data_IF_609080950719
#
_entry.id   IF_609080950719
#
_cell.length_a   1.000
_cell.length_b   1.000
_cell.length_c   1.000
_cell.angle_alpha   90.00
_cell.angle_beta   90.00
_cell.angle_gamma   90.00
#
_symmetry.space_group_name_H-M   'P 1'
#
loop_
_entity.id
_entity.type
_entity.pdbx_description
1 polymer ?
#
# COMPACT_ATOMS: atom_id res chain seq x y z
N UNK A 1 10.72 5.61 -21.72
CA UNK A 1 11.00 6.11 -22.71
C UNK A 1 9.15 6.87 -22.39
N UNK A 2 9.18 8.02 -22.18
CA UNK A 2 8.03 9.21 -22.84
C UNK A 2 6.70 8.39 -23.63
N UNK A 3 5.76 8.41 -23.71
CA UNK A 3 4.88 7.89 -24.96
C UNK A 3 4.48 8.60 -25.35
N UNK A 4 4.76 9.18 -26.54
CA UNK A 4 4.36 10.40 -27.34
C UNK A 4 3.12 10.07 -28.07
N UNK A 5 2.04 10.60 -27.94
CA UNK A 5 0.69 10.21 -28.26
C UNK A 5 0.78 11.08 -29.80
N UNK A 6 0.26 10.19 -30.65
CA UNK A 6 -0.66 10.78 -32.03
C UNK A 6 -1.67 10.61 -32.40
N UNK A 7 -2.10 11.92 -33.23
CA UNK A 7 -3.44 11.34 -33.70
C UNK A 7 -4.14 9.83 -34.15
N UNK A 8 -3.23 9.53 -34.97
CA UNK A 8 -3.69 7.73 -34.76
C UNK A 8 -3.88 6.94 -33.65
N UNK A 9 -3.77 7.25 -32.47
CA UNK A 9 -3.79 6.53 -31.38
C UNK A 9 -5.68 6.50 -30.69
N UNK A 10 -5.60 7.98 -31.06
CA UNK A 10 -7.28 8.64 -31.01
C UNK A 10 -8.13 8.10 -32.42
N UNK A 11 -7.68 7.63 -33.21
CA UNK A 11 -8.69 7.32 -35.05
C UNK A 11 -9.42 6.61 -34.18
N UNK A 12 -10.42 6.55 -35.20
CA UNK A 12 -11.71 5.91 -35.15
C UNK A 12 -12.58 5.50 -33.63
N UNK A 13 -12.39 6.53 -32.99
CA UNK A 13 -13.43 6.97 -32.09
C UNK A 13 -14.72 8.02 -32.30
N UNK A 14 -14.14 8.69 -33.53
CA UNK A 14 -15.42 9.38 -33.78
C UNK A 14 -15.18 10.67 -33.44
N UNK A 15 -14.28 11.19 -32.44
CA UNK A 15 -13.53 12.42 -31.99
C UNK A 15 -13.59 13.72 -33.12
N UNK A 16 -13.39 15.14 -33.11
CA UNK A 16 -13.32 15.83 -33.87
C UNK A 16 -12.07 16.45 -33.50
N UNK A 17 -11.22 17.12 -34.91
CA UNK A 17 -9.29 17.18 -34.88
C UNK A 17 -9.40 18.00 -33.09
N UNK A 18 -10.36 18.83 -33.02
CA UNK A 18 -9.75 19.76 -31.78
C UNK A 18 -10.41 18.83 -30.11
N UNK A 19 -11.22 17.79 -30.55
CA UNK A 19 -11.29 16.79 -29.36
C UNK A 19 -9.91 16.13 -29.18
N UNK A 20 -9.04 15.51 -30.31
CA UNK A 20 -8.39 14.31 -30.64
C UNK A 20 -7.32 15.27 -30.10
N UNK A 21 -6.75 16.69 -30.46
CA UNK A 21 -6.08 17.27 -29.96
C UNK A 21 -5.77 17.99 -28.39
N UNK A 22 -6.39 18.05 -27.75
CA UNK A 22 -6.91 17.90 -26.63
C UNK A 22 -6.73 17.23 -26.02
N UNK A 23 -6.87 15.59 -26.19
CA UNK A 23 -6.95 14.34 -25.67
C UNK A 23 -5.37 14.57 -25.40
N UNK A 24 -4.40 14.63 -26.72
CA UNK A 24 -2.96 14.32 -26.67
C UNK A 24 -2.28 14.74 -26.06
N UNK A 25 -2.98 16.68 -25.72
CA UNK A 25 -2.06 17.49 -24.57
C UNK A 25 -2.02 17.10 -23.25
N UNK A 26 -3.97 16.53 -23.21
CA UNK A 26 -3.44 15.97 -21.84
C UNK A 26 -2.71 14.59 -21.35
N UNK A 27 -2.60 13.70 -22.59
CA UNK A 27 -2.03 12.42 -22.25
C UNK A 27 -0.87 12.62 -22.08
N UNK A 28 -0.32 13.52 -22.47
CA UNK A 28 1.06 14.04 -23.03
C UNK A 28 1.74 14.40 -21.49
N UNK A 29 1.23 15.33 -21.02
CA UNK A 29 0.99 16.15 -19.81
C UNK A 29 0.99 15.19 -18.74
N UNK A 30 0.20 14.29 -18.64
CA UNK A 30 0.36 12.92 -17.53
C UNK A 30 1.28 11.97 -17.80
N UNK A 31 1.76 11.78 -18.91
CA UNK A 31 3.23 11.00 -18.86
C UNK A 31 4.21 11.41 -19.01
N UNK A 32 4.33 12.63 -19.02
CA UNK A 32 5.48 13.35 -18.56
C UNK A 32 5.81 13.57 -17.31
N UNK A 33 4.41 13.99 -16.52
CA UNK A 33 4.21 13.62 -14.77
C UNK A 33 4.79 11.96 -14.16
N UNK A 34 4.07 10.96 -15.45
CA UNK A 34 3.95 9.83 -14.51
C UNK A 34 6.18 9.57 -14.80
N UNK A 35 6.49 9.27 -16.10
CA UNK A 35 7.66 9.69 -16.29
C UNK A 35 8.35 10.22 -15.16
N UNK A 36 8.19 10.94 -14.88
CA UNK A 36 9.04 11.62 -13.49
C UNK A 36 9.19 11.19 -12.07
N UNK A 37 8.08 10.66 -11.77
CA UNK A 37 7.35 10.17 -10.87
C UNK A 37 7.44 8.57 -10.88
N UNK A 38 8.05 7.57 -12.31
CA UNK A 38 8.29 6.42 -11.85
C UNK A 38 9.50 6.88 -11.43
N UNK A 39 10.81 7.16 -11.91
CA UNK A 39 12.03 7.75 -11.83
C UNK A 39 12.19 7.99 -10.06
N UNK A 40 11.40 8.33 -9.64
CA UNK A 40 11.00 8.56 -7.90
C UNK A 40 10.84 7.71 -7.17
N UNK A 41 9.85 6.48 -8.14
CA UNK A 41 9.24 5.60 -6.76
C UNK A 41 10.37 4.97 -6.00
N UNK A 42 11.23 4.35 -7.16
CA UNK A 42 12.20 3.88 -6.46
C UNK A 42 12.67 4.17 -5.41
N UNK A 43 13.00 5.57 -5.41
CA UNK A 43 13.99 5.82 -3.86
C UNK A 43 13.03 6.26 -3.16
N UNK A 44 11.99 6.56 -3.32
CA UNK A 44 10.41 6.50 -2.56
C UNK A 44 10.44 5.34 -1.42
N UNK A 45 10.11 4.13 -1.91
CA UNK A 45 9.81 2.90 -2.01
C UNK A 45 11.22 2.46 -1.23
N UNK A 46 12.14 2.47 -1.69
CA UNK A 46 13.40 2.35 -0.29
C UNK A 46 13.20 3.05 0.81
N UNK A 47 12.81 4.73 0.96
CA UNK A 47 12.72 5.06 1.87
C UNK A 47 11.64 5.00 2.73
N UNK A 48 10.44 4.55 2.07
CA UNK A 48 9.52 3.63 2.94
C UNK A 48 9.64 2.30 3.66
N UNK A 49 10.59 1.43 2.78
CA UNK A 49 10.93 0.18 3.63
C UNK A 49 11.70 0.71 4.77
N UNK A 50 12.43 1.40 4.62
CA UNK A 50 12.87 2.23 6.11
C UNK A 50 12.36 2.35 7.42
N UNK A 51 11.27 3.27 6.96
CA UNK A 51 10.39 3.91 7.56
C UNK A 51 9.58 3.39 8.73
N UNK A 52 9.52 1.88 7.85
CA UNK A 52 8.49 1.18 7.69
C UNK A 52 8.66 0.06 9.01
N UNK A 53 9.95 -0.42 8.23
CA UNK A 53 11.15 -1.61 9.67
C UNK A 53 11.28 -0.81 10.53
N UNK A 54 11.89 0.53 10.49
CA UNK A 54 11.78 1.30 12.07
C UNK A 54 10.41 1.27 12.77
N UNK A 55 9.53 1.52 12.08
CA UNK A 55 7.62 1.43 12.84
C UNK A 55 7.52 -0.14 13.48
N UNK A 56 7.87 -0.64 12.68
CA UNK A 56 7.51 -2.25 13.26
C UNK A 56 8.75 -2.63 14.52
N UNK A 57 9.96 -2.38 14.24
CA UNK A 57 10.79 -2.10 15.55
C UNK A 57 10.13 -1.62 17.09
N UNK A 58 9.40 -0.41 16.60
CA UNK A 58 8.81 0.11 18.06
C UNK A 58 7.73 -0.20 18.26
N UNK A 59 6.92 -0.78 17.46
CA UNK A 59 5.28 -1.42 17.58
C UNK A 59 5.51 -2.29 18.41
N UNK A 60 6.02 -3.52 17.47
CA UNK A 60 6.53 -4.98 18.01
C UNK A 60 7.36 -5.27 19.56
N UNK A 61 7.19 -3.78 20.28
CA UNK A 61 8.02 -3.73 21.64
C UNK A 61 6.86 -4.27 22.54
N UNK A 62 7.12 -5.04 23.33
CA UNK A 62 6.03 -5.35 24.72
C UNK A 62 5.06 -3.94 25.02
N UNK A 63 5.75 -2.87 25.59
CA UNK A 63 5.21 -1.98 26.23
C UNK A 63 3.99 -1.53 25.15
N UNK A 64 3.99 -1.49 23.53
CA UNK A 64 3.24 -1.30 22.65
C UNK A 64 2.04 -1.89 22.56
N UNK A 65 2.47 -2.94 22.27
CA UNK A 65 1.35 -4.47 22.10
C UNK A 65 -0.01 -4.65 23.27
N UNK A 66 -0.16 -3.43 24.33
CA UNK A 66 -1.56 -3.77 25.10
C UNK A 66 -2.58 -3.07 24.70
N UNK A 67 -1.81 -1.98 23.26
CA UNK A 67 -3.28 -1.41 22.77
C UNK A 67 -3.38 -1.70 21.44
N UNK A 68 -4.90 -2.04 21.44
CA UNK A 68 -5.38 -2.88 19.99
C UNK A 68 -4.65 -1.66 18.63
N UNK A 69 -5.33 -0.88 18.62
CA UNK A 69 -4.37 0.26 17.52
C UNK A 69 -3.27 0.08 17.69
N UNK A 70 -2.41 -0.33 18.39
CA UNK A 70 -0.80 -0.43 17.84
C UNK A 70 -0.77 -1.87 17.21
N UNK A 71 -1.46 -3.01 17.61
CA UNK A 71 -1.97 -4.21 17.23
C UNK A 71 -2.12 -4.15 15.33
N UNK A 72 -3.23 -2.85 15.36
CA UNK A 72 -3.52 -2.97 13.78
C UNK A 72 -2.01 -2.19 13.19
N UNK A 73 -1.56 -1.36 13.75
CA UNK A 73 -0.67 -0.44 13.37
C UNK A 73 0.34 -1.55 12.40
N UNK A 74 0.94 -2.61 13.10
CA UNK A 74 1.67 -3.20 13.05
C UNK A 74 1.16 -4.43 11.91
N UNK A 75 0.19 -4.78 11.69
CA UNK A 75 -0.52 -5.55 10.25
C UNK A 75 -0.67 -4.05 9.34
N UNK A 76 -0.52 -3.07 9.13
CA UNK A 76 -0.72 -2.16 8.71
C UNK A 76 0.89 -1.96 8.30
N UNK A 77 1.49 -1.61 8.59
CA UNK A 77 3.11 -1.45 8.47
C UNK A 77 4.04 -2.78 8.29
N UNK A 78 3.09 -3.78 8.16
CA UNK A 78 3.52 -5.04 7.55
C UNK A 78 3.50 -5.64 6.04
N UNK A 79 2.17 -5.19 6.04
CA UNK A 79 1.50 -4.80 4.44
C UNK A 79 2.49 -3.98 3.84
N UNK A 80 2.60 -3.05 4.56
CA UNK A 80 3.14 -1.62 3.59
C UNK A 80 4.71 -2.22 2.96
N UNK A 81 5.13 -2.90 3.90
CA UNK A 81 6.71 -3.45 3.87
C UNK A 81 6.51 -4.46 3.12
N UNK A 82 5.83 -4.86 3.01
CA UNK A 82 5.53 -5.80 2.01
C UNK A 82 5.39 -5.07 0.21
N UNK A 83 4.39 -4.49 0.30
CA UNK A 83 4.28 -4.41 -0.84
C UNK A 83 5.33 -3.28 -1.14
N UNK A 84 5.75 -2.17 -0.33
CA UNK A 84 7.17 -1.34 -0.78
C UNK A 84 8.17 -2.19 -1.17
N UNK A 85 8.90 -3.57 -0.36
CA UNK A 85 9.71 -4.41 -0.63
C UNK A 85 9.54 -5.03 -2.36
N UNK A 86 8.20 -5.11 -2.69
CA UNK A 86 7.72 -6.14 -4.03
C UNK A 86 8.54 -4.79 -5.04
N UNK A 87 8.39 -3.47 -4.81
CA UNK A 87 8.43 -2.20 -5.78
C UNK A 87 9.95 -2.18 -5.47
N UNK A 88 10.76 -2.64 -4.68
CA UNK A 88 11.86 -2.23 -4.72
C UNK A 88 12.52 -3.15 -5.61
N UNK A 89 11.94 -4.61 -5.40
CA UNK A 89 12.57 -5.64 -5.87
C UNK A 89 12.38 -6.24 -7.33
N UNK A 90 11.06 -5.18 -7.74
CA UNK A 90 10.80 -5.53 -8.80
C UNK A 90 11.12 -4.71 -9.65
N UNK A 91 12.23 -3.60 -9.61
CA UNK A 91 12.73 -2.35 -9.64
C UNK A 91 14.66 -2.75 -9.86
N UNK A 92 14.85 -3.32 -8.79
CA UNK A 92 16.07 -4.23 -8.32
C UNK A 92 16.13 -5.09 -9.36
N UNK A 93 15.43 -6.46 -9.99
CA UNK A 93 15.75 -6.85 -10.91
C UNK A 93 15.99 -6.50 -12.32
N UNK A 94 15.37 -5.04 -12.16
CA UNK A 94 15.36 -4.35 -13.91
C UNK A 94 16.75 -4.04 -13.69
N UNK A 95 17.44 -3.73 -12.93
CA UNK A 95 18.98 -2.99 -12.19
C UNK A 95 19.77 -4.12 -12.48
N UNK A 96 19.89 -5.23 -11.78
CA UNK A 96 20.32 -6.54 -11.91
C UNK A 96 20.79 -6.93 -12.69
N UNK A 97 20.21 -6.85 -13.78
CA UNK A 97 21.17 -7.07 -15.08
C UNK A 97 22.45 -6.42 -15.49
N UNK A 98 22.94 -6.21 -14.55
CA UNK A 98 23.80 -5.26 -14.74
C UNK A 98 25.96 -5.51 -14.24
N UNK A 99 25.30 -6.55 -12.82
CA UNK A 99 26.85 -6.76 -11.93
C UNK A 99 27.11 -7.61 -11.23
N UNK A 100 27.64 -8.39 -10.78
CA UNK A 100 28.06 -9.94 -10.23
C UNK A 100 28.49 -10.05 -8.58
N UNK A 101 28.21 -9.21 -7.68
CA UNK A 101 28.24 -9.58 -6.16
C UNK A 101 27.16 -9.55 -5.43
N UNK A 102 25.59 -10.30 -6.53
CA UNK A 102 24.52 -10.78 -6.27
C UNK A 102 24.09 -11.65 -6.11
N UNK A 103 25.45 -12.62 -5.88
CA UNK A 103 24.71 -14.33 -6.09
C UNK A 103 24.18 -14.90 -4.87
N UNK A 104 24.00 -14.40 -3.77
CA UNK A 104 23.76 -15.22 -2.65
C UNK A 104 22.00 -14.92 -2.33
N UNK A 105 21.48 -13.47 -2.57
CA UNK A 105 20.43 -12.79 -2.90
C UNK A 105 19.97 -13.39 -4.23
N UNK A 106 20.56 -13.77 -5.50
CA UNK A 106 20.27 -13.74 -6.59
C UNK A 106 19.58 -15.53 -6.44
N UNK A 107 20.46 -16.32 -5.43
CA UNK A 107 20.24 -17.31 -5.07
C UNK A 107 18.51 -18.14 -4.00
N UNK A 108 18.62 -17.24 -3.44
CA UNK A 108 17.60 -17.32 -2.57
C UNK A 108 16.28 -16.56 -3.83
N UNK A 109 16.03 -15.59 -4.30
CA UNK A 109 15.19 -15.16 -5.27
C UNK A 109 14.91 -16.40 -6.59
N UNK A 110 16.24 -17.06 -6.76
CA UNK A 110 15.92 -17.47 -8.10
C UNK A 110 15.30 -19.34 -7.18
N UNK A 111 15.41 -19.07 -6.62
CA UNK A 111 14.60 -20.31 -5.70
C UNK A 111 13.13 -20.27 -5.60
N UNK A 112 13.11 -19.04 -5.20
CA UNK A 112 11.63 -18.38 -4.91
C UNK A 112 10.81 -18.47 -6.24
N UNK A 113 11.60 -17.65 -7.30
CA UNK A 113 11.45 -17.61 -8.46
C UNK A 113 11.08 -18.87 -9.46
N UNK A 114 12.03 -19.74 -9.31
CA UNK A 114 11.93 -20.96 -9.86
C UNK A 114 10.32 -21.65 -9.16
N UNK A 115 10.56 -21.89 -8.24
CA UNK A 115 9.67 -22.36 -7.51
C UNK A 115 8.10 -21.45 -8.22
N UNK A 116 7.90 -20.35 -8.49
CA UNK A 116 6.58 -19.63 -8.88
C UNK A 116 6.91 -19.74 -10.47
N UNK A 117 7.73 -19.65 -10.87
CA UNK A 117 7.83 -20.44 -12.62
C UNK A 117 7.44 -21.87 -12.87
N UNK A 118 8.28 -22.55 -12.15
CA UNK A 118 7.45 -24.20 -12.03
C UNK A 118 6.56 -24.29 -11.64
N UNK A 119 5.31 -23.29 -10.78
CA UNK A 119 3.92 -23.44 -11.44
C UNK A 119 3.40 -22.78 -12.50
N UNK A 120 3.78 -21.72 -13.11
CA UNK A 120 3.74 -21.11 -14.53
C UNK A 120 3.93 -22.21 -15.57
N UNK A 121 5.09 -23.12 -15.71
CA UNK A 121 5.38 -24.07 -16.49
C UNK A 121 4.36 -25.59 -16.41
N UNK A 122 3.93 -25.49 -15.40
CA UNK A 122 3.12 -26.98 -14.99
C UNK A 122 1.78 -26.29 -15.95
N UNK A 123 1.85 -24.45 -16.85
CA UNK A 123 0.22 -24.75 -17.52
C UNK A 123 1.06 -24.69 -19.16
N UNK A 124 1.34 -25.38 -19.12
CA UNK A 124 2.51 -25.62 -20.64
C UNK A 124 2.30 -27.14 -20.97
N UNK A 125 1.83 -27.40 -22.03
CA UNK A 125 1.90 -28.46 -22.80
C UNK A 125 2.56 -28.88 -24.23
N UNK A 126 3.10 -29.59 -24.36
CA UNK A 126 3.79 -30.27 -25.47
C UNK A 126 3.23 -30.71 -26.39
N UNK A 127 2.63 -30.05 -27.45
CA UNK A 127 2.00 -31.06 -28.36
C UNK A 127 2.40 -30.74 -29.88
N UNK A 128 2.12 -31.66 -30.89
CA UNK A 128 2.94 -32.13 -32.18
C UNK A 128 2.04 -31.23 -32.86
N UNK A 129 2.77 -30.36 -33.52
CA UNK A 129 1.72 -29.33 -34.24
C UNK A 129 1.20 -29.58 -35.59
N UNK A 130 1.90 -31.48 -35.85
CA UNK A 130 0.90 -31.87 -36.98
C UNK A 130 1.78 -31.52 -38.88
N UNK A 131 3.11 -30.56 -38.69
CA UNK A 131 3.36 -30.26 -39.80
C UNK A 131 5.17 -30.86 -39.80
N UNK A 132 5.57 -31.96 -40.20
CA UNK A 132 6.74 -31.51 -40.30
C UNK A 132 7.93 -31.19 -40.15
N UNK A 133 9.02 -30.86 -39.72
CA UNK A 133 10.29 -29.77 -39.71
C UNK A 133 10.67 -30.66 -41.23
N UNK A 134 10.91 -29.51 -42.06
CA UNK A 134 11.91 -30.04 -43.08
C UNK A 134 12.93 -29.40 -43.34
N UNK A 135 14.53 -29.95 -43.53
CA UNK A 135 15.72 -28.60 -43.60
C UNK A 135 15.83 -28.07 -44.96
N UNK A 136 16.11 -26.63 -44.47
CA UNK A 136 16.54 -26.02 -45.74
C UNK A 136 17.09 -26.46 -46.51
N UNK A 137 16.94 -25.78 -48.25
CA UNK A 137 17.60 -26.28 -49.06
C UNK A 137 18.86 -26.05 -49.75
N UNK A 138 19.36 -25.67 -48.48
CA UNK A 138 21.13 -24.74 -48.13
C UNK A 138 21.80 -25.97 -47.38
N UNK A 139 21.07 -26.77 -46.66
CA UNK A 139 21.68 -28.23 -45.68
C UNK A 139 21.41 -29.14 -46.43
N UNK A 140 22.86 -29.25 -46.78
CA UNK A 140 23.62 -30.99 -47.85
C UNK A 140 23.69 -31.97 -46.88
N UNK A 141 23.33 -31.75 -45.53
CA UNK A 141 23.92 -32.79 -44.75
C UNK A 141 22.92 -33.94 -44.49
N UNK A 142 21.51 -33.91 -44.42
CA UNK A 142 20.72 -34.55 -44.86
C UNK A 142 19.82 -35.34 -45.77
N UNK A 143 19.59 -36.71 -45.45
CA UNK A 143 18.80 -37.56 -46.16
C UNK A 143 18.28 -36.69 -47.61
N UNK A 144 17.29 -37.07 -48.38
CA UNK A 144 16.64 -36.99 -49.55
C UNK A 144 15.32 -37.18 -48.80
N UNK A 145 14.42 -36.05 -48.59
CA UNK A 145 12.96 -36.55 -47.68
C UNK A 145 12.46 -36.91 -46.37
N UNK A 146 14.05 -35.96 -45.54
CA UNK A 146 14.32 -36.31 -44.47
C UNK A 146 13.43 -34.98 -43.68
N UNK A 147 12.54 -35.55 -43.16
CA UNK A 147 11.11 -34.80 -42.12
C UNK A 147 11.59 -35.44 -40.42
N UNK A 148 11.44 -34.63 -39.94
CA UNK A 148 11.51 -34.12 -38.21
C UNK A 148 10.10 -34.00 -37.47
N UNK A 149 9.44 -34.58 -37.05
CA UNK A 149 8.05 -33.93 -35.68
C UNK A 149 8.92 -33.10 -34.99
N UNK A 150 7.71 -32.14 -35.41
CA UNK A 150 7.83 -30.74 -34.47
C UNK A 150 7.04 -30.73 -33.37
N UNK A 151 7.31 -30.20 -32.50
CA UNK A 151 6.81 -30.67 -31.26
C UNK A 151 6.98 -28.30 -30.39
N UNK A 152 5.44 -28.27 -30.35
CA UNK A 152 5.58 -26.71 -29.92
C UNK A 152 5.03 -26.73 -28.55
N UNK A 153 5.26 -25.31 -27.63
CA UNK A 153 4.87 -24.95 -26.23
C UNK A 153 3.24 -24.31 -26.59
N UNK A 154 2.06 -25.33 -26.33
CA UNK A 154 1.26 -24.30 -26.69
C UNK A 154 0.41 -24.60 -24.76
N UNK A 155 0.11 -22.99 -24.57
CA UNK A 155 -0.65 -22.51 -23.63
C UNK A 155 -2.55 -23.16 -24.25
N UNK A 156 -2.91 -24.08 -22.90
CA UNK A 156 -4.34 -23.92 -23.10
C UNK A 156 -5.25 -22.22 -23.95
N UNK A 157 -5.81 -22.86 -24.42
CA UNK A 157 -6.41 -21.54 -25.61
C UNK A 157 -7.49 -21.07 -24.55
N UNK A 158 -7.92 -21.84 -23.59
CA UNK A 158 -9.08 -21.73 -22.90
C UNK A 158 -8.31 -20.80 -21.28
N UNK A 159 -6.95 -21.04 -21.40
CA UNK A 159 -6.41 -20.25 -20.25
C UNK A 159 -5.85 -18.59 -20.90
N UNK A 160 -5.97 -18.25 -21.78
CA UNK A 160 -5.60 -16.87 -21.90
C UNK A 160 -6.48 -16.07 -22.58
N UNK A 161 -7.99 -16.84 -22.69
CA UNK A 161 -8.98 -15.62 -22.40
C UNK A 161 -9.14 -15.65 -20.70
N UNK A 162 -8.95 -16.73 -20.32
CA UNK A 162 -8.87 -16.44 -18.82
C UNK A 162 -8.12 -15.96 -17.77
N UNK A 163 -7.13 -15.50 -18.59
CA UNK A 163 -5.90 -14.72 -17.77
C UNK A 163 -6.58 -13.11 -18.14
N UNK A 164 -6.60 -12.07 -19.03
CA UNK A 164 -7.67 -11.31 -19.46
C UNK A 164 -8.51 -11.24 -18.53
N UNK A 165 -9.15 -12.18 -18.53
CA UNK A 165 -10.37 -12.09 -17.42
C UNK A 165 -10.54 -11.72 -16.16
N UNK A 166 -9.21 -12.78 -15.50
CA UNK A 166 -8.77 -13.00 -14.33
C UNK A 166 -8.26 -11.33 -13.86
N UNK A 167 -7.33 -10.50 -14.87
CA UNK A 167 -6.78 -9.56 -14.80
C UNK A 167 -7.86 -7.92 -14.18
N UNK A 168 -9.07 -8.55 -15.11
CA UNK A 168 -9.94 -7.31 -14.98
C UNK A 168 -10.68 -7.78 -13.67
N UNK A 169 -11.20 -8.70 -13.22
CA UNK A 169 -12.36 -9.33 -11.99
C UNK A 169 -10.80 -8.35 -11.04
N UNK A 170 -9.81 -8.85 -10.96
CA UNK A 170 -8.75 -8.09 -9.97
C UNK A 170 -8.63 -7.10 -9.66
N UNK A 171 -8.29 -6.16 -11.04
CA UNK A 171 -8.53 -4.63 -11.07
C UNK A 171 -9.69 -4.19 -10.75
N UNK A 172 -10.89 -4.42 -10.94
CA UNK A 172 -12.25 -4.18 -10.43
C UNK A 172 -11.72 -4.38 -8.95
N UNK A 173 -12.20 -5.24 -8.96
CA UNK A 173 -12.33 -6.07 -7.09
C UNK A 173 -11.46 -5.21 -6.13
N UNK A 174 -9.76 -5.19 -6.64
CA UNK A 174 -8.67 -4.41 -5.85
C UNK A 174 -9.26 -2.74 -5.51
N UNK A 175 -9.57 -2.37 -6.86
CA UNK A 175 -10.21 -0.78 -6.81
C UNK A 175 -11.28 -0.61 -5.86
N UNK A 176 -12.35 -2.00 -5.66
CA UNK A 176 -13.41 -1.45 -5.17
C UNK A 176 -12.92 -1.68 -4.02
N UNK A 177 -12.15 -3.10 -3.28
CA UNK A 177 -11.25 -3.07 -2.04
C UNK A 177 -10.85 -1.54 -1.25
N UNK A 178 -10.20 -0.31 -2.10
CA UNK A 178 -9.43 0.76 -1.78
C UNK A 178 -10.65 2.12 -1.89
N UNK A 179 -11.62 1.60 -2.45
CA UNK A 179 -12.81 2.21 -2.37
C UNK A 179 -13.77 2.24 -0.96
N UNK A 180 -13.52 0.73 -0.87
CA UNK A 180 -14.20 1.01 0.33
C UNK A 180 -14.24 1.43 1.82
N UNK A 181 -12.79 1.00 2.01
CA UNK A 181 -12.40 2.29 3.13
C UNK A 181 -12.81 3.37 3.09
N UNK A 182 -11.82 4.13 1.97
CA UNK A 182 -11.89 5.51 1.53
C UNK A 182 -13.23 6.44 1.82
N UNK A 183 -14.45 5.61 1.89
CA UNK A 183 -16.17 5.94 2.42
C UNK A 183 -16.30 5.76 3.18
N UNK A 184 -15.82 4.33 4.08
CA UNK A 184 -16.29 3.84 4.91
C UNK A 184 -15.58 5.02 6.62
N UNK A 185 -14.17 4.47 6.89
CA UNK A 185 -13.18 5.40 7.56
C UNK A 185 -13.84 6.64 7.97
N UNK A 186 -14.26 7.65 7.31
CA UNK A 186 -15.52 9.11 7.39
C UNK A 186 -16.57 9.00 8.05
N UNK A 187 -17.50 8.33 7.50
CA UNK A 187 -18.48 8.09 8.09
C UNK A 187 -18.55 7.35 9.61
N UNK A 188 -17.22 6.20 9.78
CA UNK A 188 -17.19 6.02 11.17
C UNK A 188 -16.83 7.12 11.98
N UNK A 189 -15.72 7.28 11.55
CA UNK A 189 -14.90 8.46 12.29
C UNK A 189 -16.49 9.61 12.65
N UNK A 190 -16.71 9.85 11.64
CA UNK A 190 -18.69 11.44 12.57
C UNK A 190 -18.95 10.64 13.28
N UNK A 191 -19.42 9.31 12.88
CA UNK A 191 -20.22 8.76 14.05
C UNK A 191 -19.56 8.68 15.48
N UNK A 192 -18.39 8.33 15.20
CA UNK A 192 -17.55 7.84 16.61
C UNK A 192 -17.83 9.53 17.32
N UNK A 193 -17.14 10.99 16.60
CA UNK A 193 -16.94 11.76 17.21
C UNK A 193 -18.39 12.79 17.86
N UNK A 194 -19.60 11.94 16.63
CA UNK A 194 -20.84 12.40 17.72
C UNK A 194 -21.22 11.69 18.70
N UNK A 195 -20.92 10.28 19.04
CA UNK A 195 -21.03 9.66 20.07
C UNK A 195 -20.09 9.90 21.22
N UNK A 196 -19.05 10.02 20.80
CA UNK A 196 -17.82 10.47 22.08
C UNK A 196 -18.30 12.06 22.52
N UNK A 197 -19.08 12.63 21.98
CA UNK A 197 -19.28 14.30 22.30
C UNK A 197 -20.96 14.28 22.61
N UNK A 198 -21.76 13.49 22.43
CA UNK A 198 -23.04 12.69 23.07
C UNK A 198 -22.01 12.34 25.03
N UNK A 199 -21.82 10.76 24.78
CA UNK A 199 -20.90 10.74 25.84
C UNK A 199 -20.37 11.63 27.21
N UNK A 200 -19.52 12.74 26.39
CA UNK A 200 -19.18 13.44 26.92
C UNK A 200 -20.03 14.73 27.69
N UNK A 201 -21.20 15.32 27.08
CA UNK A 201 -21.92 16.07 27.37
C UNK A 201 -22.49 15.47 28.71
N UNK A 202 -22.96 14.34 28.35
CA UNK A 202 -23.02 13.62 30.08
C UNK A 202 -22.52 13.26 31.14
N UNK A 203 -21.36 13.23 30.46
CA UNK A 203 -20.30 13.43 31.47
C UNK A 203 -19.84 15.11 32.39
N UNK A 204 -19.79 15.68 31.46
CA UNK A 204 -19.73 16.76 31.65
C UNK A 204 -20.49 17.67 32.74
N UNK A 205 -21.82 17.11 32.92
CA UNK A 205 -22.87 17.56 34.18
C UNK A 205 -21.70 16.95 35.50
N UNK A 206 -20.75 16.29 35.77
CA UNK A 206 -20.38 16.02 36.96
C UNK A 206 -19.10 16.53 37.05
N UNK A 207 -18.02 17.54 35.88
CA UNK A 207 -16.75 18.09 36.52
C UNK A 207 -16.27 19.33 35.61
N UNK A 208 -16.29 20.08 36.35
CA UNK A 208 -15.75 21.57 35.58
C UNK A 208 -14.93 22.07 35.65
N UNK A 209 -14.24 22.89 34.08
CA UNK A 209 -13.51 23.70 33.93
C UNK A 209 -12.11 23.91 34.58
N UNK A 210 -11.61 23.44 35.11
CA UNK A 210 -10.07 23.03 35.40
C UNK A 210 -9.04 22.75 34.84
N UNK A 211 -9.46 21.49 34.48
CA UNK A 211 -8.35 20.42 33.22
C UNK A 211 -8.58 20.72 31.74
N UNK A 212 -9.53 21.34 31.46
CA UNK A 212 -9.95 21.50 30.04
C UNK A 212 -8.99 22.49 29.18
N UNK A 213 -8.12 23.60 30.24
CA UNK A 213 -7.45 24.52 28.88
C UNK A 213 -6.12 24.14 29.00
N UNK A 214 -5.11 22.83 29.36
CA UNK A 214 -4.44 22.24 29.11
C UNK A 214 -4.19 21.27 28.20
N UNK A 215 -5.38 20.42 28.64
CA UNK A 215 -5.77 19.12 27.17
C UNK A 215 -6.32 19.45 26.11
N UNK A 216 -7.26 21.05 25.76
CA UNK A 216 -7.91 21.01 24.65
C UNK A 216 -6.61 21.51 24.00
N UNK A 217 -5.91 22.13 24.12
CA UNK A 217 -4.76 23.19 22.84
C UNK A 217 -3.90 22.40 22.79
N UNK A 218 -3.82 20.80 22.89
CA UNK A 218 -2.71 19.84 22.41
C UNK A 218 -3.60 19.08 21.98
N UNK A 219 -4.95 18.55 22.10
CA UNK A 219 -5.80 17.65 21.82
C UNK A 219 -6.21 18.53 20.35
N UNK A 220 -6.20 19.66 20.33
CA UNK A 220 -6.86 20.43 18.81
C UNK A 220 -5.62 20.27 18.03
N UNK A 221 -4.65 20.46 18.28
CA UNK A 221 -3.35 20.20 17.07
C UNK A 221 -3.30 18.69 16.43
N UNK A 222 -3.24 17.62 17.56
CA UNK A 222 -3.16 15.87 17.13
C UNK A 222 -4.69 15.92 16.65
N UNK A 223 -6.08 16.51 16.56
CA UNK A 223 -7.02 15.99 16.10
C UNK A 223 -7.08 16.58 14.74
N UNK A 224 -6.14 17.73 14.23
CA UNK A 224 -5.94 18.22 13.03
C UNK A 224 -4.99 17.97 12.31
N UNK A 225 -3.85 17.38 12.64
CA UNK A 225 -3.10 15.79 12.09
C UNK A 225 -3.15 15.03 11.89
N UNK A 226 -4.54 14.24 12.79
CA UNK A 226 -5.00 13.27 12.66
C UNK A 226 -6.31 13.13 11.49
N UNK A 227 -6.97 14.57 11.10
CA UNK A 227 -7.67 14.65 10.37
C UNK A 227 -7.44 15.16 8.51
N UNK A 228 -6.15 15.46 9.09
CA UNK A 228 -5.02 15.70 7.27
C UNK A 228 -4.65 14.44 6.96
N UNK A 229 -4.17 13.76 7.76
CA UNK A 229 -4.05 12.50 7.09
C UNK A 229 -4.93 11.86 6.46
N UNK A 230 -6.29 11.49 7.38
CA UNK A 230 -7.39 10.99 7.23
C UNK A 230 -7.89 11.62 5.50
N UNK A 231 -7.74 12.92 5.39
CA UNK A 231 -8.37 13.32 4.15
C UNK A 231 -6.70 13.00 3.41
N UNK A 232 -5.83 13.13 3.20
CA UNK A 232 -4.94 12.93 2.12
C UNK A 232 -4.74 11.27 1.85
N UNK A 233 -5.05 10.39 2.82
CA UNK A 233 -5.06 8.79 2.97
C UNK A 233 -6.40 8.59 1.99
N UNK A 234 -7.49 9.17 2.10
CA UNK A 234 -8.69 9.03 1.22
C UNK A 234 -8.71 9.67 -0.20
N UNK A 235 -7.96 11.20 -0.29
CA UNK A 235 -7.73 11.49 -1.59
C UNK A 235 -6.79 10.62 -2.65
N UNK A 236 -5.54 10.21 -1.97
CA UNK A 236 -5.02 9.12 -2.37
C UNK A 236 -5.45 7.87 -3.04
N UNK A 237 -5.91 6.87 -1.56
CA UNK A 237 -6.43 5.71 -1.94
C UNK A 237 -7.66 5.54 -2.69
N UNK A 238 -8.50 6.23 -2.66
CA UNK A 238 -9.67 6.86 -3.77
C UNK A 238 -9.45 7.10 -5.16
N UNK A 239 -8.34 8.21 -5.57
CA UNK A 239 -8.19 8.17 -6.43
C UNK A 239 -7.55 7.13 -7.10
N UNK A 240 -6.41 6.36 -6.63
CA UNK A 240 -5.98 5.07 -7.13
C UNK A 240 -7.17 4.38 -7.16
N UNK A 241 -8.04 3.77 -6.59
CA UNK A 241 -8.91 2.75 -6.45
C UNK A 241 -10.00 3.30 -7.94
N UNK A 242 -10.11 4.08 -7.60
CA UNK A 242 -10.96 4.62 -9.26
C UNK A 242 -10.07 4.26 -10.49
N UNK A 243 -9.09 4.46 -10.67
CA UNK A 243 -8.11 4.26 -11.62
C UNK A 243 -8.02 2.64 -12.12
N UNK A 244 -8.38 2.04 -11.06
CA UNK A 244 -8.14 0.66 -11.39
C UNK A 244 -9.44 0.05 -11.75
N UNK A 245 -10.65 0.46 -11.26
CA UNK A 245 -12.07 -0.11 -11.44
C UNK A 245 -12.05 0.46 -13.00
N UNK A 246 -11.44 1.43 -13.10
CA UNK A 246 -11.92 2.46 -14.80
C UNK A 246 -11.07 1.51 -15.95
N UNK A 247 -9.59 1.23 -15.02
CA UNK A 247 -8.80 0.27 -15.96
C UNK A 247 -9.15 -1.10 -16.28
N UNK A 248 -10.22 -1.96 -15.00
CA UNK A 248 -10.43 -3.08 -15.90
C UNK A 248 -11.84 -3.29 -16.38
N UNK A 249 -12.23 -1.49 -16.53
CA UNK A 249 -13.54 -2.02 -17.45
C UNK A 249 -13.08 -1.48 -18.53
N UNK A 250 -11.88 -0.96 -18.85
CA UNK A 250 -11.49 -0.51 -20.53
C UNK A 250 -10.50 -1.13 -20.96
N UNK A 251 -10.21 -2.42 -20.87
CA UNK A 251 -9.42 -3.41 -21.10
C UNK A 251 -8.95 -3.59 -22.35
N UNK A 252 -10.16 -3.42 -23.31
CA UNK A 252 -10.36 -3.41 -24.55
C UNK A 252 -9.89 -2.40 -25.25
N UNK A 253 -9.57 -1.18 -24.76
CA UNK A 253 -8.90 0.40 -25.73
C UNK A 253 -7.84 0.58 -24.85
N UNK A 254 -6.81 -0.25 -25.34
CA UNK A 254 -5.14 0.18 -24.92
C UNK A 254 -4.72 1.12 -24.87
N UNK A 255 -5.37 2.47 -25.82
CA UNK A 255 -4.78 3.49 -25.66
C UNK A 255 -4.90 4.24 -23.96
N UNK A 256 -6.65 4.11 -23.83
CA UNK A 256 -6.79 4.76 -22.03
C UNK A 256 -6.25 4.19 -21.03
N UNK A 257 -6.29 2.44 -21.29
CA UNK A 257 -5.37 1.59 -20.27
C UNK A 257 -4.29 2.15 -19.96
N UNK A 258 -3.38 2.38 -21.18
CA UNK A 258 -2.13 3.45 -21.09
C UNK A 258 -2.33 5.08 -20.33
N UNK A 259 -2.99 5.57 -20.57
CA UNK A 259 -3.40 6.90 -19.72
C UNK A 259 -3.81 6.58 -18.21
N UNK A 260 -4.85 5.51 -17.95
CA UNK A 260 -5.28 5.06 -16.61
C UNK A 260 -3.96 4.50 -15.98
N UNK A 261 -3.19 3.98 -16.67
CA UNK A 261 -2.02 3.22 -15.95
C UNK A 261 -0.94 4.35 -15.31
N UNK A 262 -0.60 5.45 -16.29
CA UNK A 262 -0.12 6.75 -15.96
C UNK A 262 -0.69 7.40 -14.70
N UNK A 263 -1.88 7.55 -14.97
CA UNK A 263 -2.49 7.93 -13.75
C UNK A 263 -2.24 7.52 -12.48
N UNK A 264 -2.16 6.17 -12.46
CA UNK A 264 -2.26 5.38 -11.76
C UNK A 264 -0.75 5.74 -10.74
N UNK A 265 0.19 5.27 -11.43
CA UNK A 265 1.62 6.11 -11.42
C UNK A 265 1.52 7.02 -10.01
N UNK A 266 1.15 8.21 -10.71
CA UNK A 266 0.91 9.68 -10.35
C UNK A 266 0.15 9.37 -8.79
N UNK A 267 -0.92 8.54 -8.99
CA UNK A 267 -1.75 8.71 -7.19
C UNK A 267 -0.86 7.68 -6.65
N UNK A 268 -0.41 6.87 -6.97
CA UNK A 268 0.57 5.55 -6.41
C UNK A 268 1.46 5.96 -5.60
N UNK A 269 2.18 7.45 -5.99
CA UNK A 269 2.92 8.34 -4.96
C UNK A 269 2.51 8.74 -3.65
N UNK A 270 1.40 9.19 -3.64
CA UNK A 270 0.43 10.12 -2.56
C UNK A 270 0.26 8.40 -1.69
N UNK A 271 -0.46 7.47 -1.99
CA UNK A 271 -0.53 6.39 -1.47
C UNK A 271 1.08 6.19 -0.51
N UNK A 272 2.14 6.00 -1.22
CA UNK A 272 3.49 5.64 -1.00
C UNK A 272 4.19 6.36 0.11
N UNK A 273 4.03 7.85 0.08
CA UNK A 273 4.33 8.68 1.02
C UNK A 273 3.40 8.63 2.11
N UNK A 274 1.96 8.64 2.14
CA UNK A 274 0.76 8.38 3.06
C UNK A 274 1.34 7.33 4.44
N UNK A 275 1.52 5.73 3.40
CA UNK A 275 2.28 5.18 4.24
C UNK A 275 3.48 5.81 5.49
N UNK A 276 4.49 5.74 4.64
CA UNK A 276 5.51 6.21 5.60
C UNK A 276 5.21 7.05 6.31
N UNK A 277 4.33 8.41 6.54
CA UNK A 277 3.56 9.09 7.38
C UNK A 277 3.34 8.72 8.74
N UNK A 278 2.51 7.27 8.56
CA UNK A 278 2.34 6.24 10.02
C UNK A 278 3.15 6.64 11.03
N UNK A 279 4.49 6.54 10.87
CA UNK A 279 5.76 6.59 11.85
C UNK A 279 5.79 8.13 12.50
N UNK A 280 6.58 8.66 11.50
CA UNK A 280 5.65 10.26 11.98
C UNK A 280 5.01 10.71 12.75
N UNK A 281 3.36 10.46 12.68
CA UNK A 281 2.07 10.41 13.33
C UNK A 281 2.16 9.93 14.79
N UNK A 282 2.96 8.92 14.75
CA UNK A 282 2.91 8.01 16.09
C UNK A 282 4.01 8.54 17.06
N UNK A 283 5.42 9.26 16.00
CA UNK A 283 5.86 10.28 17.05
C UNK A 283 6.02 11.50 17.86
N UNK A 284 4.81 12.08 16.67
CA UNK A 284 4.20 13.45 16.79
C UNK A 284 3.06 12.99 18.28
N UNK A 285 2.68 12.37 17.84
CA UNK A 285 0.79 12.20 18.93
C UNK A 285 1.08 11.13 19.77
N UNK A 286 1.97 10.15 20.04
CA UNK A 286 1.84 8.85 20.82
C UNK A 286 3.05 9.07 22.12
N UNK A 287 2.40 9.92 23.15
CA UNK A 287 3.66 9.73 24.04
C UNK A 287 4.51 8.19 24.82
N UNK A 288 3.74 7.03 25.08
CA UNK A 288 3.95 5.76 24.69
C UNK A 288 4.94 5.87 23.75
N UNK A 289 4.81 5.73 22.10
CA UNK A 289 5.34 5.94 21.00
C UNK A 289 6.95 6.12 21.49
N UNK A 290 7.01 7.48 21.70
CA UNK A 290 8.26 8.34 22.01
C UNK A 290 8.77 7.76 23.10
N UNK A 291 8.05 7.50 24.32
CA UNK A 291 9.36 6.67 25.28
C UNK A 291 10.02 5.63 24.59
N UNK A 292 9.12 4.67 24.07
CA UNK A 292 9.78 3.69 23.78
C UNK A 292 10.89 3.78 22.48
N UNK A 293 10.62 4.68 21.82
CA UNK A 293 12.12 5.18 20.71
C UNK A 293 13.15 5.48 21.77
N UNK A 294 12.97 6.45 23.11
CA UNK A 294 13.71 6.82 23.32
C UNK A 294 14.77 5.64 24.19
N UNK A 295 13.88 4.69 25.33
CA UNK A 295 14.23 3.78 25.28
C UNK A 295 14.97 2.40 24.58
N UNK A 296 14.63 2.41 23.48
CA UNK A 296 15.63 1.68 22.05
C UNK A 296 16.58 1.75 22.00
N UNK A 297 16.80 3.40 21.67
CA UNK A 297 18.08 4.20 20.67
C UNK A 297 18.47 5.42 21.46
N UNK A 298 18.14 5.60 22.76
CA UNK A 298 18.84 6.75 23.83
C UNK A 298 18.40 6.07 24.94
N UNK A 299 19.69 5.48 25.03
CA UNK A 299 19.83 4.48 26.83
C UNK A 299 19.89 5.13 27.86
N UNK A 300 18.37 5.32 28.34
CA UNK A 300 18.01 5.73 29.70
C UNK A 300 18.40 5.06 30.91
N UNK A 301 18.97 4.14 30.39
CA UNK A 301 19.66 2.87 32.16
C UNK A 301 20.47 3.94 33.06
N UNK A 302 20.52 4.95 33.33
CA UNK A 302 20.95 6.22 34.08
C UNK A 302 19.80 7.29 34.75
N UNK A 303 18.81 6.66 34.80
CA UNK A 303 18.19 7.41 36.09
C UNK A 303 17.51 6.62 36.98
N UNK A 304 17.75 6.82 38.50
CA UNK A 304 17.29 6.18 39.52
C UNK A 304 15.98 5.99 39.68
N UNK A 305 14.76 4.97 39.53
CA UNK A 305 13.21 4.77 39.88
C UNK A 305 12.81 5.61 41.15
N UNK A 306 12.30 6.86 41.27
CA UNK A 306 12.30 7.49 42.29
C UNK A 306 10.85 6.55 42.85
N UNK A 307 11.17 6.28 43.79
CA UNK A 307 9.93 5.61 44.85
C UNK A 307 8.39 6.25 44.74
N UNK A 308 7.41 5.33 44.22
CA UNK A 308 6.67 6.03 44.55
C UNK A 308 5.73 6.33 45.77
N UNK A 309 5.50 7.07 46.14
CA UNK A 309 5.00 7.60 47.48
C UNK A 309 3.54 7.03 47.44
N UNK A 310 3.29 6.06 48.70
CA UNK A 310 2.36 5.25 48.66
C UNK A 310 1.35 6.23 49.24
N UNK A 311 0.21 6.55 49.02
CA UNK A 311 -0.64 7.93 49.88
C UNK A 311 -1.79 6.82 50.54
N UNK A 312 -1.45 6.74 51.37
CA UNK A 312 -2.31 5.99 52.58
C UNK A 312 -3.30 7.15 52.66
N UNK A 313 -4.66 6.49 52.57
CA UNK A 313 -5.84 7.26 52.43
C UNK A 313 -6.44 5.90 53.80
N UNK A 314 -6.35 7.35 54.81
CA UNK A 314 -6.72 6.63 56.27
C UNK A 314 -8.20 6.80 56.14
N UNK A 315 -9.70 6.31 55.95
CA UNK A 315 -10.29 6.63 56.19
C UNK A 315 -11.31 6.24 57.94
N UNK A 316 -11.43 7.82 57.89
CA UNK A 316 -11.85 8.36 59.12
C UNK A 316 -13.47 8.14 58.99
N UNK A 317 -13.73 6.60 59.83
CA UNK A 317 -15.20 6.65 59.90
C UNK A 317 -15.83 7.01 61.38
N UNK A 318 -16.79 7.86 60.79
CA UNK A 318 -17.58 8.81 62.54
C UNK A 318 -18.73 8.15 62.67
N UNK A 319 -18.74 7.01 63.42
CA UNK A 319 -20.21 6.28 63.72
C UNK A 319 -20.76 7.28 64.98
N UNK A 320 -21.96 7.50 64.54
CA UNK A 320 -23.16 8.28 64.80
C UNK A 320 -23.69 7.20 65.46
N UNK A 321 -24.24 7.71 67.43
CA UNK A 321 -24.38 6.83 68.30
C UNK A 321 -26.08 7.03 68.31
N UNK A 322 -26.71 6.45 67.57
CA UNK A 322 -28.51 6.24 67.85
C UNK A 322 -28.30 6.34 69.28
N UNK A 323 -29.74 7.06 69.76
CA UNK A 323 -30.33 6.84 71.22
C UNK A 323 -31.33 5.75 71.56
N UNK A 324 -31.21 4.86 72.36
CA UNK A 324 -32.20 3.83 72.47
C UNK A 324 -33.85 4.67 72.54
N UNK A 325 -34.48 4.00 71.99
CA UNK A 325 -36.09 4.74 72.30
C UNK A 325 -36.29 3.53 73.47
N UNK A 326 -36.72 3.95 74.93
CA UNK A 326 -37.76 3.70 75.72
C UNK A 326 -37.61 4.22 77.52
#
# INVERSE_FOLDING_TARGET
>A
MSFNYTDADFGGFGFTESTINTWIAIADFISSISMTVVTYEFYLACGGVVANVFHLLILLQKSMRSNSVNVVMIGIAACDLFSMGFTVFSNLLVLVNSDPECVTITLITWILSTLWSMFYFLRLSVTDVGIPWEPAPACTAFPLNYTEHQYDFTIDQTYMSDAVFIIKVYLIIDGILKIIPTIMFPILTFLLIRELKAAQSSRQKISAAVQRKEESTRSDHTTSLVILMTVTFMTAEGLLGICYVVQGLITSYPIFVQIVTDLSYIFGIFVALNSSTHCLICLTVSSQYRRTVKSLFLCESCKPRKASKVIIVSAKASVSSMAPVT
#
